data_IF_540658930806
#
_entry.id   IF_540658930806
#
_cell.length_a   1.000
_cell.length_b   1.000
_cell.length_c   1.000
_cell.angle_alpha   90.00
_cell.angle_beta   90.00
_cell.angle_gamma   90.00
#
_symmetry.space_group_name_H-M   'P 1'
#
loop_
_entity.id
_entity.type
_entity.pdbx_description
1 polymer ?
#
# COMPACT_ATOMS: atom_id res chain seq x y z
N UNK A 1 -7.87 46.94 88.56
CA UNK A 1 -5.99 46.86 88.57
C UNK A 1 -5.64 45.57 87.78
N UNK A 2 -5.06 45.20 87.05
CA UNK A 2 -3.71 44.39 85.76
C UNK A 2 -4.27 44.74 84.64
N UNK A 3 -3.96 45.46 83.76
CA UNK A 3 -2.81 44.70 83.13
C UNK A 3 -3.45 43.87 82.02
N UNK A 4 -3.44 44.67 80.39
CA UNK A 4 -2.21 44.52 79.70
C UNK A 4 -2.30 43.53 78.60
N UNK A 5 -2.32 42.98 77.80
CA UNK A 5 -2.15 43.27 76.16
C UNK A 5 -2.95 43.28 74.89
N UNK A 6 -2.31 44.71 74.51
CA UNK A 6 -2.79 44.67 73.28
C UNK A 6 -1.81 42.98 72.21
N UNK A 7 -2.24 42.63 71.27
CA UNK A 7 -1.46 42.01 70.46
C UNK A 7 -2.35 42.36 68.85
N UNK A 8 -0.91 43.16 68.39
CA UNK A 8 -1.25 43.41 66.73
C UNK A 8 -0.42 42.75 65.60
N UNK A 9 -2.00 41.84 65.66
CA UNK A 9 -1.09 40.76 64.54
C UNK A 9 -0.56 41.43 63.19
N UNK A 10 0.22 41.09 62.87
CA UNK A 10 0.57 42.01 61.38
C UNK A 10 0.48 41.07 60.18
N UNK A 11 -0.36 41.25 59.44
CA UNK A 11 -0.74 40.46 58.05
C UNK A 11 0.37 40.49 57.09
N UNK A 12 1.45 39.57 57.24
CA UNK A 12 2.80 39.21 56.14
C UNK A 12 1.82 39.00 54.99
N UNK A 13 1.73 40.04 54.22
CA UNK A 13 1.44 40.06 52.44
C UNK A 13 2.91 39.20 51.72
N UNK A 14 2.55 37.88 51.81
CA UNK A 14 3.51 36.52 50.63
C UNK A 14 3.07 37.16 48.77
N UNK A 15 4.05 37.92 48.73
CA UNK A 15 4.30 37.62 47.09
C UNK A 15 4.65 36.70 46.32
N UNK A 16 3.32 35.83 45.60
CA UNK A 16 4.84 34.68 45.29
C UNK A 16 4.84 35.06 43.82
N UNK A 17 5.88 35.24 43.57
CA UNK A 17 6.26 35.77 41.86
C UNK A 17 6.59 34.44 41.45
N UNK A 18 5.26 34.23 40.65
CA UNK A 18 5.18 33.58 39.15
C UNK A 18 5.93 33.68 38.08
N UNK A 19 7.16 32.91 38.39
CA UNK A 19 8.16 33.66 36.84
C UNK A 19 7.42 32.76 35.90
N UNK A 20 6.58 32.74 34.84
CA UNK A 20 6.59 32.13 33.82
C UNK A 20 7.49 32.12 32.76
N UNK A 21 7.92 31.58 32.80
CA UNK A 21 9.01 30.82 31.95
C UNK A 21 8.58 30.54 30.65
N UNK A 22 7.96 31.27 29.78
CA UNK A 22 7.71 31.17 28.24
C UNK A 22 8.81 31.27 27.52
N UNK A 23 9.32 30.29 27.57
CA UNK A 23 10.69 30.14 26.72
C UNK A 23 10.06 29.70 25.35
N UNK A 24 10.95 29.63 24.15
CA UNK A 24 10.21 29.17 22.94
C UNK A 24 10.62 27.75 23.05
N UNK A 25 9.42 26.84 23.39
CA UNK A 25 9.71 25.31 23.36
C UNK A 25 10.10 25.12 21.82
N UNK A 26 11.35 24.63 21.75
CA UNK A 26 11.60 24.27 20.06
C UNK A 26 10.86 23.23 20.09
N UNK A 27 10.20 22.55 19.80
CA UNK A 27 9.05 21.65 19.70
C UNK A 27 10.82 20.28 19.43
N UNK A 28 10.61 19.84 20.39
CA UNK A 28 11.34 18.54 20.20
C UNK A 28 11.22 17.18 19.67
N UNK A 29 11.80 17.83 18.46
CA UNK A 29 12.46 16.97 17.12
C UNK A 29 12.32 15.33 17.92
N UNK A 30 11.26 15.06 17.48
CA UNK A 30 10.84 13.65 18.78
C UNK A 30 9.86 13.08 17.77
N UNK A 31 10.00 11.51 18.42
CA UNK A 31 9.73 10.39 17.81
C UNK A 31 8.05 10.65 17.54
N UNK A 32 7.81 11.06 18.80
CA UNK A 32 5.70 11.45 19.30
C UNK A 32 5.42 12.41 17.66
N UNK A 33 6.05 13.47 17.64
CA UNK A 33 6.26 14.31 16.27
C UNK A 33 5.91 13.54 15.46
N UNK A 34 6.85 12.96 15.22
CA UNK A 34 6.05 11.74 13.76
C UNK A 34 5.56 11.02 14.24
N UNK A 35 4.94 9.88 15.15
CA UNK A 35 3.50 9.11 15.27
C UNK A 35 2.79 10.21 15.72
N UNK A 36 2.40 11.42 15.63
CA UNK A 36 1.55 12.61 15.36
C UNK A 36 0.96 12.72 14.31
N UNK A 37 1.87 12.78 12.94
CA UNK A 37 2.30 12.73 11.59
C UNK A 37 1.32 11.42 11.50
N UNK A 38 1.59 10.57 11.32
CA UNK A 38 1.25 9.29 10.80
C UNK A 38 0.31 8.90 11.50
N UNK A 39 -0.27 9.27 12.75
CA UNK A 39 -1.97 9.34 13.15
C UNK A 39 -2.67 10.36 12.10
N UNK A 40 -2.13 11.26 12.11
CA UNK A 40 -2.86 11.96 10.47
C UNK A 40 -3.29 11.45 9.61
N UNK A 41 -2.22 10.30 8.98
CA UNK A 41 -2.07 10.27 7.72
C UNK A 41 -2.71 9.10 7.77
N UNK A 42 -2.67 7.97 8.58
CA UNK A 42 -3.57 7.12 8.81
C UNK A 42 -5.05 6.91 8.95
N UNK A 43 -4.97 8.04 9.94
CA UNK A 43 -6.74 8.06 10.56
C UNK A 43 -7.94 8.16 9.32
N UNK A 44 -7.30 8.28 8.03
CA UNK A 44 -8.42 8.00 7.23
C UNK A 44 -8.95 6.66 7.11
N UNK A 45 -7.94 5.73 7.06
CA UNK A 45 -8.38 4.19 7.15
C UNK A 45 -8.73 3.57 8.40
N UNK A 46 -8.24 3.89 9.89
CA UNK A 46 -8.13 3.22 10.74
C UNK A 46 -8.90 3.91 11.85
N UNK A 47 -10.16 3.62 12.63
CA UNK A 47 -10.62 4.12 13.71
C UNK A 47 -9.79 4.09 15.17
N UNK A 48 -8.91 3.23 15.22
CA UNK A 48 -7.92 2.88 15.87
C UNK A 48 -6.68 2.51 15.39
N UNK A 49 -5.59 2.94 15.95
CA UNK A 49 -3.68 3.16 16.04
C UNK A 49 -3.08 2.49 16.73
N UNK A 50 -2.68 1.71 16.84
CA UNK A 50 -1.26 1.81 18.43
C UNK A 50 -0.10 0.92 17.17
N UNK A 51 0.82 1.96 17.46
CA UNK A 51 2.36 1.73 16.90
C UNK A 51 3.08 0.97 18.18
N UNK A 52 3.57 -0.08 17.19
CA UNK A 52 4.29 -1.10 18.15
C UNK A 52 6.06 -0.37 18.27
N UNK A 53 6.92 -1.41 19.04
CA UNK A 53 7.97 -1.06 18.81
C UNK A 53 8.84 -0.93 17.65
N UNK A 54 9.32 0.12 17.79
CA UNK A 54 9.95 0.28 16.16
C UNK A 54 9.25 0.43 14.66
N UNK A 55 8.60 0.69 15.20
CA UNK A 55 7.44 1.65 14.29
C UNK A 55 8.09 2.73 13.83
N UNK A 56 8.53 3.85 14.38
CA UNK A 56 9.32 4.70 14.14
C UNK A 56 10.45 4.40 14.67
N UNK A 57 11.80 4.66 13.91
CA UNK A 57 13.40 4.17 14.14
C UNK A 57 14.17 5.54 14.09
N UNK A 58 14.46 6.49 14.98
CA UNK A 58 15.42 7.41 14.44
C UNK A 58 16.84 6.93 13.12
N UNK A 59 17.10 7.87 12.69
CA UNK A 59 18.16 7.76 11.54
C UNK A 59 18.05 9.03 11.15
N UNK A 60 19.95 9.55 10.68
CA UNK A 60 20.58 10.46 10.41
C UNK A 60 20.34 10.01 8.84
N UNK A 61 19.39 10.17 8.05
CA UNK A 61 18.55 10.26 6.61
C UNK A 61 19.26 11.37 5.05
N UNK A 62 19.90 12.25 5.96
CA UNK A 62 20.20 13.13 4.95
C UNK A 62 21.53 13.58 5.62
N UNK A 63 22.56 13.46 6.60
CA UNK A 63 23.75 13.85 6.55
C UNK A 63 23.91 15.14 7.32
N UNK A 64 22.59 15.47 7.70
CA UNK A 64 22.96 17.31 8.80
C UNK A 64 22.58 16.87 10.69
N UNK A 65 23.15 15.80 10.89
CA UNK A 65 23.20 15.60 12.40
C UNK A 65 21.56 16.04 13.10
N UNK A 66 20.34 15.98 11.96
CA UNK A 66 18.84 16.26 13.22
C UNK A 66 18.41 14.77 12.74
N UNK A 67 17.44 14.30 13.97
CA UNK A 67 16.76 12.99 14.20
C UNK A 67 15.80 13.03 13.08
N UNK A 68 15.99 12.54 11.91
CA UNK A 68 15.06 11.91 10.52
C UNK A 68 14.91 10.28 10.98
N UNK A 69 13.45 10.06 10.75
CA UNK A 69 12.70 9.35 11.06
C UNK A 69 12.88 8.04 9.85
N UNK A 70 12.33 6.95 9.92
CA UNK A 70 12.38 5.76 9.05
C UNK A 70 10.76 4.77 10.04
N UNK A 71 9.91 5.04 9.40
CA UNK A 71 8.93 4.71 9.36
C UNK A 71 8.59 3.03 8.94
N UNK A 72 7.96 1.96 9.57
CA UNK A 72 7.47 0.84 9.21
C UNK A 72 6.15 0.18 9.70
N UNK A 73 5.42 0.03 8.30
CA UNK A 73 4.05 0.09 9.06
C UNK A 73 3.87 -0.92 8.96
N UNK A 74 4.49 -2.27 8.79
CA UNK A 74 4.39 -3.77 9.33
C UNK A 74 4.40 -3.71 11.24
N UNK A 75 5.05 -2.39 11.77
CA UNK A 75 4.62 -2.07 13.41
C UNK A 75 3.02 -1.55 13.38
N UNK A 76 2.51 -1.47 12.56
CA UNK A 76 1.19 -0.89 12.96
C UNK A 76 -0.05 -1.78 13.33
N UNK A 77 -0.59 -1.25 13.94
CA UNK A 77 -1.82 -2.05 14.09
C UNK A 77 -2.66 -1.18 13.79
N UNK A 78 -3.73 -1.99 12.40
CA UNK A 78 -5.28 -0.24 12.41
C UNK A 78 -5.96 -1.39 12.99
N UNK A 79 -7.07 -0.88 13.50
CA UNK A 79 -8.05 -1.96 14.07
C UNK A 79 -8.25 -3.34 14.18
N UNK A 80 -6.98 -3.62 15.09
CA UNK A 80 -6.75 -5.04 15.38
C UNK A 80 -5.99 -5.54 14.04
N UNK A 81 -5.49 -5.44 13.13
CA UNK A 81 -5.31 -5.86 12.13
C UNK A 81 -3.84 -4.92 11.75
N UNK A 82 -2.60 -6.07 11.23
CA UNK A 82 -1.47 -5.65 10.71
C UNK A 82 -1.47 -5.38 9.61
N UNK A 83 -1.76 -5.73 8.72
CA UNK A 83 -1.08 -6.47 7.57
C UNK A 83 -1.98 -5.27 6.40
N UNK A 84 -2.82 -4.08 6.70
CA UNK A 84 -3.60 -3.39 5.70
C UNK A 84 -2.33 -2.31 5.12
N UNK A 85 -1.03 -2.22 5.16
CA UNK A 85 -0.70 -1.65 5.00
C UNK A 85 0.90 -2.27 4.02
N UNK A 86 0.65 -3.49 3.98
CA UNK A 86 1.93 -4.77 3.34
C UNK A 86 0.85 -5.77 2.60
N UNK A 87 1.82 -6.38 1.78
CA UNK A 87 1.95 -7.01 1.05
C UNK A 87 3.05 -7.44 0.36
N UNK A 88 2.61 -7.88 -1.23
CA UNK A 88 3.39 -8.93 -1.79
C UNK A 88 4.50 -8.02 -2.01
N UNK A 89 4.69 -6.64 -2.00
CA UNK A 89 5.89 -5.29 -2.42
C UNK A 89 6.69 -5.33 -1.14
N UNK A 90 6.08 -5.78 0.24
CA UNK A 90 6.44 -5.40 1.19
C UNK A 90 5.76 -4.32 1.80
N UNK A 91 6.14 -3.84 2.96
CA UNK A 91 5.10 -3.05 3.70
C UNK A 91 5.58 -1.32 3.46
N UNK A 92 4.43 -0.39 3.78
CA UNK A 92 4.51 0.64 3.64
C UNK A 92 5.96 1.27 4.48
N UNK A 93 7.31 1.89 4.15
CA UNK A 93 7.91 2.38 4.49
C UNK A 93 7.84 3.71 3.92
N UNK A 94 7.77 4.85 5.19
CA UNK A 94 8.31 6.12 5.10
C UNK A 94 9.52 6.56 5.78
N UNK A 95 10.01 7.63 5.13
CA UNK A 95 11.05 8.16 5.87
C UNK A 95 10.98 9.96 5.80
N UNK A 96 10.93 10.49 7.18
CA UNK A 96 10.67 11.67 7.42
C UNK A 96 11.88 11.97 8.01
N UNK A 97 12.35 13.74 7.01
CA UNK A 97 13.64 14.50 7.11
C UNK A 97 13.08 15.17 8.14
N UNK A 98 14.02 15.91 8.81
CA UNK A 98 13.26 17.01 9.81
C UNK A 98 14.49 18.35 9.31
N UNK A 99 12.89 19.42 9.38
CA UNK A 99 13.46 20.47 8.77
C UNK A 99 14.20 21.35 9.31
N UNK A 100 15.05 22.19 9.22
CA UNK A 100 15.56 23.12 10.24
C UNK A 100 14.70 23.93 11.04
N UNK A 101 13.72 24.34 10.81
CA UNK A 101 12.78 25.27 12.06
C UNK A 101 12.26 24.20 12.89
N UNK A 102 12.57 22.48 12.75
CA UNK A 102 12.23 21.72 13.72
C UNK A 102 11.21 20.65 13.09
N UNK A 103 10.24 21.04 12.00
CA UNK A 103 8.96 20.57 11.48
C UNK A 103 9.76 19.38 10.69
N UNK A 104 9.15 18.51 9.71
CA UNK A 104 9.19 17.45 8.92
C UNK A 104 8.67 16.64 7.81
N UNK A 105 9.24 17.04 6.30
CA UNK A 105 9.25 16.79 5.08
C UNK A 105 8.93 15.23 5.08
N UNK A 106 7.93 14.58 4.13
CA UNK A 106 7.98 13.09 3.99
C UNK A 106 9.11 12.84 2.77
N UNK A 107 9.96 12.14 2.98
CA UNK A 107 10.99 12.10 1.47
C UNK A 107 10.92 11.30 1.10
N UNK A 108 9.76 9.98 1.56
CA UNK A 108 9.82 9.04 0.81
C UNK A 108 8.49 8.36 1.32
N UNK A 109 7.56 7.71 0.33
CA UNK A 109 6.55 7.06 0.96
C UNK A 109 6.85 5.40 -0.67
N UNK A 110 7.06 4.55 0.03
CA UNK A 110 6.73 3.34 -0.95
C UNK A 110 6.89 1.63 -0.30
N UNK A 111 6.51 0.75 -1.10
CA UNK A 111 6.22 -0.67 -0.41
C UNK A 111 7.55 -1.38 -0.51
N UNK A 112 8.11 -1.62 0.16
CA UNK A 112 9.60 -2.70 0.45
C UNK A 112 8.77 -3.44 1.77
N UNK A 113 10.52 -4.26 1.70
CA UNK A 113 10.61 -5.35 3.13
C UNK A 113 11.35 -4.51 3.88
N UNK A 114 12.27 -3.81 3.64
CA UNK A 114 12.88 -3.31 4.60
C UNK A 114 13.90 -1.86 3.98
N UNK A 115 14.44 -0.64 4.41
CA UNK A 115 15.26 0.03 4.38
C UNK A 115 16.64 0.54 5.24
N UNK A 116 17.33 -0.18 4.50
CA UNK A 116 18.48 0.42 5.49
C UNK A 116 19.78 1.45 5.00
N UNK A 117 20.22 2.28 5.84
CA UNK A 117 20.81 3.25 5.48
C UNK A 117 22.20 2.61 5.39
N UNK A 118 22.87 2.81 4.72
CA UNK A 118 24.61 1.90 4.65
C UNK A 118 25.35 2.92 4.35
N UNK A 119 25.09 4.21 3.95
CA UNK A 119 26.17 5.72 4.05
C UNK A 119 25.53 7.03 4.62
N UNK A 120 26.12 7.00 5.53
CA UNK A 120 25.84 8.47 6.24
C UNK A 120 26.23 9.60 5.71
N UNK A 121 27.21 9.43 4.67
CA UNK A 121 27.17 10.80 4.41
C UNK A 121 26.50 11.19 2.91
N UNK A 122 25.91 10.39 2.28
CA UNK A 122 25.17 10.13 1.12
C UNK A 122 23.49 10.60 1.09
N UNK A 123 22.79 11.14 0.86
CA UNK A 123 21.12 11.54 1.63
C UNK A 123 20.73 10.74 0.52
N UNK A 124 20.51 8.88 0.85
CA UNK A 124 20.11 8.12 0.27
C UNK A 124 20.69 6.61 1.08
N UNK A 125 19.19 5.15 0.87
CA UNK A 125 19.22 4.49 1.20
C UNK A 125 19.33 3.25 0.33
N UNK A 126 18.96 2.07 0.77
CA UNK A 126 18.72 1.18 -0.02
C UNK A 126 17.66 0.36 0.47
N UNK A 127 16.58 0.39 -0.51
CA UNK A 127 15.00 0.33 -0.22
C UNK A 127 14.82 -1.53 -0.53
N UNK A 128 14.92 -2.44 0.07
CA UNK A 128 15.01 -3.69 -0.59
C UNK A 128 13.51 -4.29 -0.87
N UNK A 129 13.17 -4.00 -2.20
CA UNK A 129 12.20 -5.17 -2.56
C UNK A 129 12.00 -6.14 -3.33
N UNK A 130 10.90 -6.56 -3.47
CA UNK A 130 10.64 -8.36 -4.14
C UNK A 130 11.78 -8.39 -5.55
N UNK A 131 12.03 -6.98 -6.42
CA UNK A 131 13.00 -6.94 -7.09
C UNK A 131 14.09 -7.19 -6.97
N UNK A 132 14.84 -7.22 -5.51
CA UNK A 132 16.32 -6.79 -4.50
C UNK A 132 16.04 -5.19 -4.57
N UNK A 133 17.44 -4.92 -3.96
CA UNK A 133 18.01 -3.53 -3.35
C UNK A 133 17.87 -2.44 -4.81
N UNK A 134 17.03 -1.51 -3.99
CA UNK A 134 17.12 -0.45 -5.56
C UNK A 134 17.67 1.06 -4.24
N UNK A 135 18.64 1.82 -4.77
CA UNK A 135 19.10 2.63 -4.45
C UNK A 135 18.25 4.36 -4.56
N UNK A 136 17.83 4.70 -3.30
CA UNK A 136 16.44 5.46 -3.37
C UNK A 136 17.66 6.63 -3.24
N UNK A 137 17.33 7.89 -3.77
CA UNK A 137 18.02 9.33 -3.30
C UNK A 137 16.77 10.05 -2.76
N UNK A 138 16.86 11.01 -1.87
CA UNK A 138 16.36 11.67 -1.02
C UNK A 138 16.38 12.69 -2.28
N UNK A 139 15.47 12.96 -2.96
CA UNK A 139 14.68 14.20 -3.18
C UNK A 139 14.08 15.24 -2.52
N UNK A 140 14.92 16.67 -2.28
CA UNK A 140 14.19 17.78 -1.41
C UNK A 140 12.89 17.61 -2.04
N UNK A 141 11.51 16.92 -1.23
CA UNK A 141 10.43 16.61 -1.55
C UNK A 141 9.79 18.12 -2.06
N UNK A 142 8.55 17.54 -3.13
CA UNK A 142 7.85 18.49 -3.21
C UNK A 142 6.47 17.56 -3.19
N UNK A 143 5.23 18.07 -3.19
CA UNK A 143 4.00 17.70 -2.42
C UNK A 143 3.62 16.29 -3.44
N UNK A 144 3.36 15.14 -3.13
CA UNK A 144 2.74 14.22 -3.86
C UNK A 144 1.13 14.06 -4.22
N UNK A 145 0.65 14.37 -5.45
CA UNK A 145 -0.59 14.21 -6.17
C UNK A 145 -1.27 14.09 -5.87
N UNK A 146 -3.01 14.31 -6.34
CA UNK A 146 -4.28 13.91 -5.37
C UNK A 146 -4.84 12.56 -6.54
N UNK A 147 -5.22 12.12 -5.87
CA UNK A 147 -6.08 10.61 -6.23
C UNK A 147 -7.21 10.92 -7.16
N UNK A 148 -7.54 10.57 -8.54
CA UNK A 148 -8.46 11.27 -9.19
C UNK A 148 -9.99 10.46 -8.76
N UNK A 149 -11.46 10.70 -9.35
CA UNK A 149 -12.70 10.24 -9.35
C UNK A 149 -12.56 9.31 -10.62
N UNK A 150 -13.77 8.44 -9.58
CA UNK A 150 -13.92 6.66 -10.57
C UNK A 150 -14.13 7.02 -11.99
N UNK A 151 -13.75 6.29 -13.02
CA UNK A 151 -14.16 6.36 -14.54
C UNK A 151 -15.01 5.33 -14.98
N UNK A 152 -15.58 5.37 -15.76
CA UNK A 152 -16.76 4.21 -16.18
C UNK A 152 -16.30 3.31 -16.80
N UNK A 153 -16.05 1.89 -17.13
CA UNK A 153 -15.84 0.97 -17.07
C UNK A 153 -15.46 0.30 -18.75
N UNK A 154 -14.60 -0.51 -18.88
CA UNK A 154 -14.36 -1.19 -20.42
C UNK A 154 -14.73 -2.60 -19.93
N UNK A 155 -16.19 -2.82 -19.97
CA UNK A 155 -16.22 -3.97 -19.93
C UNK A 155 -16.32 -5.52 -20.51
N UNK A 156 -15.71 -6.34 -20.50
CA UNK A 156 -15.61 -7.45 -21.40
C UNK A 156 -16.85 -8.16 -21.11
N UNK A 157 -17.58 -9.33 -21.87
CA UNK A 157 -18.76 -10.02 -22.52
C UNK A 157 -18.98 -10.94 -20.83
N UNK A 158 -18.12 -10.74 -19.88
CA UNK A 158 -18.10 -11.33 -18.82
C UNK A 158 -19.41 -11.31 -17.21
N UNK A 159 -20.00 -12.15 -17.31
CA UNK A 159 -21.25 -12.39 -16.02
C UNK A 159 -20.19 -11.91 -14.73
N UNK A 160 -20.99 -11.38 -13.93
CA UNK A 160 -20.33 -10.81 -12.74
C UNK A 160 -21.32 -12.06 -11.55
N UNK A 161 -21.58 -12.72 -12.24
CA UNK A 161 -22.26 -14.02 -11.13
C UNK A 161 -21.61 -15.19 -11.71
N UNK A 162 -21.17 -15.32 -12.56
CA UNK A 162 -20.46 -16.97 -12.87
C UNK A 162 -19.71 -16.78 -14.15
N UNK A 163 -18.38 -17.29 -13.84
CA UNK A 163 -17.54 -18.11 -15.21
C UNK A 163 -18.29 -18.20 -16.55
N UNK A 164 -17.97 -17.56 -17.16
CA UNK A 164 -18.30 -18.25 -19.02
C UNK A 164 -17.14 -18.31 -19.43
N UNK A 165 -17.84 -19.42 -20.39
CA UNK A 165 -16.57 -20.15 -21.46
C UNK A 165 -16.78 -19.42 -22.80
N UNK A 166 -15.93 -19.10 -23.94
CA UNK A 166 -16.27 -18.26 -24.92
C UNK A 166 -15.34 -19.34 -25.96
N UNK A 167 -15.58 -20.09 -27.33
CA UNK A 167 -14.82 -20.51 -27.97
C UNK A 167 -14.20 -20.10 -28.78
N UNK A 168 -14.76 -18.77 -29.50
CA UNK A 168 -14.23 -17.57 -30.35
C UNK A 168 -14.69 -16.38 -29.91
N UNK A 169 -13.48 -15.60 -30.97
CA UNK A 169 -12.53 -15.93 -32.40
C UNK A 169 -11.45 -16.68 -31.37
N UNK A 170 -11.04 -16.80 -30.29
CA UNK A 170 -9.96 -17.46 -29.14
C UNK A 170 -10.62 -17.76 -28.37
N UNK A 171 -10.72 -19.18 -28.23
CA UNK A 171 -10.82 -19.61 -26.86
C UNK A 171 -10.72 -18.77 -25.44
N UNK A 172 -11.86 -18.91 -24.90
CA UNK A 172 -11.33 -17.97 -23.26
C UNK A 172 -12.34 -18.32 -22.34
N UNK A 173 -12.38 -17.78 -20.97
CA UNK A 173 -13.06 -18.48 -19.83
C UNK A 173 -12.82 -16.82 -18.94
N UNK A 174 -13.49 -16.78 -18.09
CA UNK A 174 -13.44 -15.43 -17.62
C UNK A 174 -14.77 -14.96 -16.51
N UNK A 175 -14.59 -14.33 -15.89
CA UNK A 175 -15.83 -13.88 -14.88
C UNK A 175 -15.42 -12.30 -14.56
N UNK A 176 -16.94 -11.09 -14.89
CA UNK A 176 -16.57 -10.00 -14.46
C UNK A 176 -16.42 -10.01 -12.81
N UNK A 177 -16.32 -8.59 -12.25
CA UNK A 177 -16.20 -8.11 -10.58
C UNK A 177 -17.74 -7.32 -10.21
N UNK A 178 -17.57 -7.05 -9.22
CA UNK A 178 -19.45 -5.93 -8.96
C UNK A 178 -18.83 -4.66 -9.31
N UNK A 179 -17.53 -4.61 -9.37
CA UNK A 179 -16.80 -2.94 -9.44
C UNK A 179 -16.53 -2.68 -11.51
N UNK A 180 -17.21 -3.71 -12.04
CA UNK A 180 -16.52 -3.20 -12.89
C UNK A 180 -15.55 -3.53 -13.56
N UNK A 181 -14.44 -4.40 -13.45
CA UNK A 181 -13.15 -5.47 -13.67
C UNK A 181 -14.05 -6.40 -14.37
N UNK A 182 -12.98 -7.25 -14.81
CA UNK A 182 -12.61 -8.72 -14.96
C UNK A 182 -11.78 -9.44 -14.63
N UNK A 183 -12.04 -10.32 -14.86
CA UNK A 183 -10.64 -11.81 -15.00
C UNK A 183 -10.78 -12.85 -15.52
N UNK A 184 -9.91 -12.95 -16.78
CA UNK A 184 -10.23 -13.57 -17.81
C UNK A 184 -9.12 -14.85 -18.72
N UNK A 185 -8.87 -15.92 -18.93
CA UNK A 185 -7.86 -16.71 -19.22
C UNK A 185 -8.10 -16.79 -20.63
N UNK A 186 -7.27 -16.87 -21.29
CA UNK A 186 -7.82 -17.04 -22.88
C UNK A 186 -6.09 -18.09 -23.20
N UNK A 187 -6.62 -18.35 -24.23
CA UNK A 187 -5.14 -19.70 -25.13
C UNK A 187 -4.83 -19.03 -25.79
N UNK A 188 -3.29 -19.14 -25.77
CA UNK A 188 -2.54 -18.44 -26.51
C UNK A 188 -1.30 -19.45 -26.71
N UNK A 189 -1.41 -20.14 -27.93
CA UNK A 189 -0.20 -21.18 -28.51
C UNK A 189 -0.43 -22.31 -27.66
N UNK A 190 -1.28 -22.72 -27.27
CA UNK A 190 -1.65 -23.78 -26.63
C UNK A 190 -1.34 -24.04 -25.32
N UNK A 191 -1.14 -22.86 -24.47
CA UNK A 191 -0.86 -22.60 -23.45
C UNK A 191 -1.87 -21.51 -22.61
N UNK A 192 -2.36 -20.85 -21.61
CA UNK A 192 -2.72 -19.90 -21.11
C UNK A 192 -2.34 -18.31 -21.20
N UNK A 193 -3.02 -17.28 -21.40
CA UNK A 193 -2.71 -15.73 -20.64
C UNK A 193 -3.95 -15.64 -19.97
N UNK A 194 -3.16 -15.26 -18.98
CA UNK A 194 -4.16 -14.35 -17.53
C UNK A 194 -4.20 -12.98 -18.00
N UNK A 195 -5.24 -12.49 -17.94
CA UNK A 195 -5.73 -11.26 -17.79
C UNK A 195 -6.88 -10.78 -16.91
N UNK A 196 -6.45 -9.56 -16.30
CA UNK A 196 -7.34 -9.23 -15.60
C UNK A 196 -7.84 -7.64 -15.47
N UNK A 197 -8.95 -6.59 -15.11
CA UNK A 197 -8.86 -5.37 -15.41
C UNK A 197 -9.39 -4.79 -14.23
N UNK A 198 -8.82 -3.49 -13.26
CA UNK A 198 -9.72 -2.91 -12.14
C UNK A 198 -9.98 -1.41 -12.59
N UNK A 199 -11.55 -1.27 -11.83
CA UNK A 199 -12.32 0.04 -12.15
C UNK A 199 -10.87 0.93 -12.37
N UNK A 200 -10.18 1.47 -11.11
CA UNK A 200 -9.23 1.87 -10.59
C UNK A 200 -7.92 2.14 -11.66
N UNK A 201 -7.59 0.87 -12.65
CA UNK A 201 -6.96 1.18 -13.52
C UNK A 201 -7.23 2.25 -14.66
N UNK A 202 -8.15 2.72 -14.57
CA UNK A 202 -8.98 3.37 -15.89
C UNK A 202 -9.33 4.84 -15.74
N UNK A 203 -8.70 5.57 -16.78
CA UNK A 203 -9.19 7.01 -16.80
C UNK A 203 -9.51 7.48 -18.01
N UNK A 204 -10.70 7.94 -18.45
CA UNK A 204 -11.67 8.14 -19.77
C UNK A 204 -11.69 7.12 -20.84
N UNK A 205 -11.72 5.66 -20.12
CA UNK A 205 -12.03 4.58 -20.81
C UNK A 205 -10.59 3.81 -21.23
N UNK A 206 -9.18 4.26 -20.96
CA UNK A 206 -7.94 3.96 -21.38
C UNK A 206 -7.37 4.06 -19.96
N UNK A 207 -6.22 2.81 -19.74
CA UNK A 207 -5.36 2.64 -18.49
C UNK A 207 -4.95 4.14 -18.30
N UNK A 208 -4.82 4.33 -16.98
CA UNK A 208 -3.86 5.48 -16.40
C UNK A 208 -2.79 5.54 -16.25
N UNK A 209 -1.76 7.13 -16.88
CA UNK A 209 -0.56 6.70 -16.42
C UNK A 209 0.14 6.18 -15.10
N UNK A 210 -0.68 6.59 -14.01
CA UNK A 210 -0.75 6.04 -12.92
C UNK A 210 -0.02 4.42 -12.91
N UNK A 211 -1.02 3.69 -13.43
CA UNK A 211 -0.81 2.25 -13.54
C UNK A 211 0.70 1.65 -15.00
N UNK A 212 0.57 2.49 -15.70
CA UNK A 212 2.10 2.90 -16.75
C UNK A 212 2.90 3.10 -16.07
N UNK A 213 3.18 4.21 -15.15
CA UNK A 213 4.56 4.38 -14.18
C UNK A 213 4.91 3.04 -13.43
N UNK A 214 3.54 2.94 -12.76
CA UNK A 214 3.74 1.66 -11.56
C UNK A 214 4.60 0.73 -12.53
N UNK A 215 4.02 -0.03 -13.73
CA UNK A 215 4.16 -1.45 -14.45
C UNK A 215 5.66 -0.91 -14.92
N UNK A 216 6.17 0.33 -15.10
CA UNK A 216 7.53 0.60 -15.93
C UNK A 216 8.20 1.17 -14.82
N UNK A 217 7.81 1.43 -13.95
CA UNK A 217 9.20 1.71 -12.24
C UNK A 217 9.37 0.54 -11.45
N UNK A 218 7.79 -0.17 -11.44
CA UNK A 218 8.60 -0.99 -10.39
C UNK A 218 7.91 -2.74 -10.42
N UNK A 219 7.16 -2.90 -11.76
CA UNK A 219 6.60 -4.11 -12.31
C UNK A 219 5.32 -4.31 -11.50
N UNK A 220 4.51 -5.03 -12.14
CA UNK A 220 3.43 -5.64 -11.98
C UNK A 220 3.49 -7.04 -11.69
N UNK A 221 3.14 -7.46 -10.28
CA UNK A 221 3.05 -8.72 -9.48
C UNK A 221 1.81 -9.30 -8.76
N UNK A 222 0.58 -9.00 -9.42
CA UNK A 222 -0.25 -9.45 -8.82
C UNK A 222 -0.32 -10.84 -8.50
N UNK A 223 -1.03 -10.97 -6.91
CA UNK A 223 -0.89 -12.38 -6.35
C UNK A 223 -2.26 -12.80 -6.24
N UNK A 224 -2.85 -13.66 -6.99
CA UNK A 224 -3.97 -14.90 -6.71
C UNK A 224 -3.92 -15.51 -5.43
N UNK A 225 -4.66 -15.39 -4.41
CA UNK A 225 -5.63 -16.20 -3.51
C UNK A 225 -6.56 -16.99 -3.67
N UNK A 226 -6.16 -18.12 -3.53
CA UNK A 226 -7.65 -18.97 -3.65
C UNK A 226 -7.70 -20.49 -3.23
N UNK A 227 -8.56 -21.04 -2.31
CA UNK A 227 -8.08 -22.59 -1.61
C UNK A 227 -7.12 -22.23 -0.58
N UNK A 228 -6.97 -21.04 -0.15
CA UNK A 228 -5.42 -20.95 1.00
C UNK A 228 -4.40 -21.30 0.40
N UNK A 229 -4.25 -20.93 -0.77
CA UNK A 229 -2.59 -20.78 -1.53
C UNK A 229 -3.03 -19.61 -2.37
N UNK A 230 -1.75 -18.92 -2.58
CA UNK A 230 -1.18 -17.66 -3.37
C UNK A 230 -0.09 -17.85 -4.23
N UNK A 231 -0.35 -17.36 -5.25
CA UNK A 231 0.43 -17.36 -6.22
C UNK A 231 0.25 -15.87 -7.32
N UNK A 232 1.75 -15.67 -7.31
CA UNK A 232 2.40 -14.26 -7.83
C UNK A 232 2.73 -14.47 -9.32
N UNK A 233 2.09 -13.69 -9.82
CA UNK A 233 2.05 -13.73 -11.72
C UNK A 233 2.46 -12.69 -12.07
N UNK A 234 3.83 -12.28 -12.44
CA UNK A 234 4.58 -11.40 -12.95
C UNK A 234 3.59 -10.96 -14.45
N UNK A 235 3.44 -9.86 -14.28
CA UNK A 235 2.62 -9.05 -15.57
C UNK A 235 2.75 -7.64 -16.24
N UNK A 236 2.39 -7.00 -16.87
CA UNK A 236 2.65 -6.05 -17.42
C UNK A 236 1.53 -4.92 -18.03
N UNK A 237 1.12 -3.76 -18.13
CA UNK A 237 0.30 -3.63 -19.17
C UNK A 237 -0.04 -3.99 -20.50
N UNK A 238 -0.87 -4.55 -21.14
CA UNK A 238 -1.05 -4.70 -22.23
C UNK A 238 -2.08 -3.54 -22.92
N UNK A 239 -1.83 -3.05 -23.73
CA UNK A 239 -2.27 -1.92 -24.06
C UNK A 239 -3.14 -2.27 -25.57
N UNK A 240 -3.07 -3.52 -26.05
CA UNK A 240 -3.89 -4.37 -26.91
C UNK A 240 -4.79 -4.54 -26.38
N UNK A 241 -5.08 -5.25 -25.33
CA UNK A 241 -6.22 -6.03 -24.40
C UNK A 241 -6.65 -4.75 -23.29
N UNK A 242 -5.97 -3.93 -23.00
CA UNK A 242 -6.55 -2.74 -22.21
C UNK A 242 -6.95 -3.34 -21.09
N UNK A 243 -6.19 -4.03 -20.60
CA UNK A 243 -5.83 -4.92 -19.54
C UNK A 243 -4.50 -4.78 -18.79
N UNK A 244 -3.97 -5.44 -17.58
CA UNK A 244 -2.90 -6.18 -17.21
C UNK A 244 -3.24 -7.48 -17.58
N UNK A 245 -2.08 -7.88 -17.83
CA UNK A 245 -1.74 -9.17 -18.39
C UNK A 245 -0.45 -9.61 -18.09
N UNK A 246 -0.65 -11.46 -17.81
CA UNK A 246 0.73 -12.04 -17.23
C UNK A 246 1.71 -11.67 -18.36
N UNK A 247 3.02 -12.10 -17.90
CA UNK A 247 4.19 -11.75 -18.83
C UNK A 247 4.75 -12.54 -19.45
N UNK A 248 4.20 -14.50 -18.66
CA UNK A 248 4.85 -15.07 -19.22
C UNK A 248 3.21 -15.96 -19.37
N UNK A 249 2.89 -17.44 -20.42
CA UNK A 249 1.88 -18.25 -20.39
C UNK A 249 2.15 -19.02 -19.78
N UNK A 250 1.28 -19.84 -18.90
CA UNK A 250 0.44 -20.37 -17.78
C UNK A 250 0.34 -21.35 -18.33
N UNK A 251 1.07 -22.83 -17.85
CA UNK A 251 0.32 -24.35 -18.04
C UNK A 251 -1.09 -24.10 -17.66
N UNK A 252 -2.38 -24.85 -18.69
CA UNK A 252 -3.90 -24.81 -18.82
C UNK A 252 -3.83 -26.33 -17.35
N UNK A 253 -2.78 -26.83 -16.93
CA UNK A 253 -3.23 -28.23 -15.86
C UNK A 253 -2.27 -27.36 -14.72
N UNK A 254 -1.28 -26.66 -14.74
CA UNK A 254 -0.22 -25.36 -13.82
C UNK A 254 -1.66 -25.00 -12.11
N UNK A 255 -0.88 -25.05 -11.55
CA UNK A 255 -1.06 -24.37 -10.16
C UNK A 255 -2.38 -23.24 -10.06
N UNK A 256 -2.15 -22.12 -10.89
CA UNK A 256 -3.13 -21.52 -10.58
C UNK A 256 -4.51 -21.81 -11.65
N UNK A 257 -4.46 -22.43 -12.79
CA UNK A 257 -5.85 -22.98 -13.51
C UNK A 257 -6.13 -23.63 -12.39
N UNK A 258 -5.43 -24.53 -11.59
CA UNK A 258 -5.88 -25.28 -10.61
C UNK A 258 -6.62 -24.71 -9.58
N UNK A 259 -6.08 -23.47 -8.54
CA UNK A 259 -6.82 -22.55 -7.80
C UNK A 259 -8.01 -22.19 -8.20
N UNK A 260 -7.90 -22.15 -9.61
CA UNK A 260 -9.08 -20.78 -10.00
C UNK A 260 -10.62 -21.86 -10.40
N UNK A 261 -10.32 -22.93 -10.54
CA UNK A 261 -11.09 -24.13 -10.92
C UNK A 261 -12.05 -24.52 -9.49
N UNK A 262 -11.27 -24.09 -7.95
CA UNK A 262 -11.73 -24.34 -6.94
C UNK A 262 -12.54 -23.84 -5.82
N UNK A 263 -12.95 -23.63 -4.96
CA UNK A 263 -13.45 -22.62 -3.80
C UNK A 263 -14.36 -21.87 -4.49
N UNK A 264 -15.03 -20.48 -4.00
CA UNK A 264 -15.73 -19.86 -3.80
C UNK A 264 -15.12 -18.81 -4.39
N UNK A 265 -14.30 -18.14 -3.97
CA UNK A 265 -14.11 -17.14 -4.31
C UNK A 265 -12.33 -16.84 -5.36
N UNK A 266 -11.80 -16.15 -5.96
CA UNK A 266 -10.36 -15.89 -5.78
C UNK A 266 -10.20 -14.34 -5.42
N UNK A 267 -9.22 -13.75 -4.51
CA UNK A 267 -8.81 -12.60 -4.49
C UNK A 267 -7.41 -12.34 -5.53
N UNK A 268 -7.29 -11.22 -5.75
CA UNK A 268 -6.22 -10.85 -6.43
C UNK A 268 -5.62 -9.14 -5.72
N UNK A 269 -4.64 -9.29 -5.18
CA UNK A 269 -4.25 -8.27 -4.47
C UNK A 269 -2.74 -7.58 -5.06
N UNK A 270 -2.71 -6.47 -5.31
CA UNK A 270 -1.48 -5.81 -5.84
C UNK A 270 -0.64 -5.22 -5.29
N UNK A 271 0.81 -5.44 -4.54
CA UNK A 271 1.73 -4.92 -3.56
C UNK A 271 1.25 -5.11 -2.21
N UNK A 272 0.42 -5.68 -1.91
CA UNK A 272 0.10 -5.48 -0.54
C UNK A 272 -0.72 -3.92 0.31
N UNK A 273 -1.63 -3.43 -0.82
CA UNK A 273 -2.81 -2.13 -0.05
C UNK A 273 -3.64 -3.13 -0.91
N UNK A 274 -4.22 -3.17 0.34
CA UNK A 274 -5.81 -3.76 0.73
C UNK A 274 -6.70 -2.63 -0.18
N UNK A 275 -6.08 -1.55 -0.58
CA UNK A 275 -7.03 -0.61 -1.53
C UNK A 275 -7.22 -1.15 -2.91
N UNK A 276 -6.67 -1.86 -3.65
CA UNK A 276 -6.62 -2.42 -4.96
C UNK A 276 -6.72 -4.06 -4.74
N UNK A 277 -7.43 -4.64 -3.67
CA UNK A 277 -8.29 -5.64 -3.73
C UNK A 277 -9.25 -6.25 -4.92
N UNK A 278 -8.98 -6.97 -5.26
CA UNK A 278 -10.30 -7.47 -6.67
C UNK A 278 -10.48 -8.98 -6.01
N UNK A 279 -11.93 -8.60 -5.76
CA UNK A 279 -12.61 -10.60 -5.81
C UNK A 279 -13.55 -11.07 -6.71
N UNK A 280 -13.16 -11.76 -7.13
CA UNK A 280 -13.67 -12.44 -8.10
C UNK A 280 -14.63 -13.86 -7.91
N UNK A 281 -15.97 -13.83 -8.55
CA UNK A 281 -16.39 -15.62 -8.19
C UNK A 281 -15.85 -16.50 -8.79
N UNK A 282 -15.65 -17.44 -8.37
CA UNK A 282 -15.49 -19.07 -8.62
C UNK A 282 -16.62 -19.66 -9.11
N UNK A 283 -17.61 -19.19 -8.91
CA UNK A 283 -18.62 -19.83 -9.65
C UNK A 283 -18.74 -20.71 -10.91
N UNK A 284 -18.85 -21.64 -10.89
CA UNK A 284 -18.98 -22.26 -12.52
C UNK A 284 -17.48 -21.82 -13.23
N UNK A 285 -16.46 -21.79 -12.50
CA UNK A 285 -15.38 -21.58 -12.92
C UNK A 285 -14.40 -23.43 -13.60
N UNK A 286 -14.77 -23.86 -12.69
CA UNK A 286 -14.47 -25.11 -12.90
C UNK A 286 -14.95 -26.13 -14.32
N UNK A 287 -16.40 -25.78 -14.69
CA UNK A 287 -17.01 -26.21 -15.94
C UNK A 287 -16.44 -25.45 -17.18
N UNK A 288 -16.08 -24.40 -16.98
CA UNK A 288 -15.75 -23.21 -17.82
C UNK A 288 -14.14 -23.18 -18.21
N UNK A 289 -13.53 -23.68 -17.06
CA UNK A 289 -11.95 -23.76 -16.94
C UNK A 289 -11.70 -24.80 -17.48
N UNK A 290 -12.11 -26.16 -17.62
CA UNK A 290 -12.40 -27.85 -17.92
C UNK A 290 -12.44 -27.29 -19.64
N UNK A 291 -13.77 -26.43 -20.25
CA UNK A 291 -13.70 -26.21 -21.49
C UNK A 291 -12.56 -25.52 -22.28
N UNK A 292 -12.07 -24.52 -21.04
CA UNK A 292 -10.55 -23.57 -22.31
C UNK A 292 -9.51 -24.74 -22.12
N UNK A 293 -9.22 -25.55 -21.34
CA UNK A 293 -8.18 -26.61 -21.36
C UNK A 293 -8.52 -27.52 -22.43
N UNK A 294 -9.78 -27.79 -22.60
CA UNK A 294 -9.64 -29.04 -23.55
C UNK A 294 -9.52 -28.13 -25.18
N UNK A 295 -10.21 -26.79 -25.35
CA UNK A 295 -9.63 -25.92 -26.20
C UNK A 295 -8.44 -25.35 -26.94
N UNK A 296 -7.55 -25.51 -25.78
CA UNK A 296 -5.95 -25.10 -25.61
C UNK A 296 -5.32 -26.31 -26.47
N UNK A 297 -5.12 -27.79 -25.90
CA UNK A 297 -4.95 -28.45 -26.66
C UNK A 297 -4.31 -29.54 -25.19
#
# INVERSE_FOLDING_TARGET
MTMRDFVTTRLGLIAVAIASVTGPQAALASQEAILALERLEIGEFCAETSFLDGYATPVDANGDDRPDYVVNTQLLLCDGSQMMFCGSAGCTHRVWVQRSDGGYDLAYDGLVYEITFDRPDEPSFLARGRGGDTRVRLASVGPTAPQPDAAPGAHGPFSSERWTYHPDPVPHAGVADLEGGALWLACESGSIRVRYTAQWMFEDGAISDFVREWDRDYGLVPTFAAVGREIDLPSSVDERANAVAADELVDPAGPLVEILARGDFVTVYHGGSLEHELQYPLRGSSAALASLRAACG
#
